data_IF_288647105545
#
_entry.id   IF_288647105545
#
_cell.length_a   1.000
_cell.length_b   1.000
_cell.length_c   1.000
_cell.angle_alpha   90.00
_cell.angle_beta   90.00
_cell.angle_gamma   90.00
#
_symmetry.space_group_name_H-M   'P 1'
#
loop_
_entity.id
_entity.type
_entity.pdbx_description
1 polymer ?
#
# COMPACT_ATOMS: atom_id res chain seq x y z
N UNK A 1 -14.78 -24.98 -4.62
CA UNK A 1 -13.46 -24.99 -4.35
C UNK A 1 -13.10 -24.87 -3.00
N UNK A 2 -11.87 -25.56 -2.83
CA UNK A 2 -11.58 -25.05 -1.56
C UNK A 2 -10.24 -24.30 -1.30
N UNK A 3 -10.26 -23.07 -0.47
CA UNK A 3 -8.35 -22.13 -1.05
C UNK A 3 -8.03 -22.37 0.38
N UNK A 4 -8.31 -22.96 1.25
CA UNK A 4 -8.03 -23.13 2.75
C UNK A 4 -6.80 -24.41 3.00
N UNK A 5 -6.43 -25.02 1.91
CA UNK A 5 -5.75 -26.31 1.99
C UNK A 5 -4.39 -25.88 1.46
N UNK A 6 -3.51 -26.32 1.90
CA UNK A 6 -2.20 -25.63 1.69
C UNK A 6 -1.87 -25.94 -0.24
N UNK A 7 -1.36 -24.81 -0.42
CA UNK A 7 -1.25 -25.03 -1.69
C UNK A 7 -0.67 -26.31 -3.22
N UNK A 8 0.05 -26.63 -1.71
CA UNK A 8 0.95 -27.89 -2.35
C UNK A 8 0.06 -29.49 -2.31
N UNK A 9 -1.38 -29.25 -2.13
CA UNK A 9 -2.65 -30.12 -2.34
C UNK A 9 -3.80 -29.15 -3.35
N UNK A 10 -3.37 -28.55 -4.03
CA UNK A 10 -4.41 -27.80 -4.54
C UNK A 10 -4.45 -28.05 -5.98
N UNK A 11 -5.55 -28.35 -6.69
CA UNK A 11 -5.73 -28.89 -8.21
C UNK A 11 -5.72 -27.23 -9.26
N UNK A 12 -5.69 -27.67 -10.38
CA UNK A 12 -5.40 -26.47 -11.09
C UNK A 12 -6.36 -25.21 -10.88
N UNK A 13 -7.63 -25.77 -10.82
CA UNK A 13 -8.26 -24.40 -10.70
C UNK A 13 -8.53 -23.98 -9.39
N UNK A 14 -8.35 -24.45 -8.19
CA UNK A 14 -7.73 -23.99 -6.90
C UNK A 14 -6.74 -22.73 -7.16
N UNK A 15 -5.50 -23.49 -7.74
CA UNK A 15 -4.56 -22.48 -7.50
C UNK A 15 -4.92 -21.39 -8.72
N UNK A 16 -5.82 -21.32 -9.82
CA UNK A 16 -5.85 -20.09 -10.37
C UNK A 16 -7.04 -19.37 -9.71
N UNK A 17 -8.01 -19.64 -8.93
CA UNK A 17 -8.53 -19.30 -8.06
C UNK A 17 -8.03 -18.32 -6.80
N UNK A 18 -7.16 -19.14 -6.42
CA UNK A 18 -6.08 -18.78 -4.85
C UNK A 18 -4.79 -17.66 -5.76
N UNK A 19 -4.57 -17.58 -6.95
CA UNK A 19 -3.61 -16.78 -7.96
C UNK A 19 -4.11 -15.20 -7.77
N UNK A 20 -5.65 -15.39 -8.00
CA UNK A 20 -6.49 -14.26 -8.45
C UNK A 20 -7.15 -13.65 -7.25
N UNK A 21 -7.07 -14.45 -6.15
CA UNK A 21 -7.47 -13.87 -4.98
C UNK A 21 -6.42 -13.02 -4.23
N UNK A 22 -5.22 -13.69 -4.30
CA UNK A 22 -3.93 -12.97 -4.14
C UNK A 22 -3.38 -11.54 -4.63
N UNK A 23 -3.84 -11.45 -6.00
CA UNK A 23 -4.25 -9.86 -7.22
C UNK A 23 -4.85 -9.08 -6.57
N UNK A 24 -6.36 -9.89 -6.25
CA UNK A 24 -7.07 -8.86 -5.52
C UNK A 24 -7.04 -8.33 -4.32
N UNK A 25 -6.31 -8.71 -3.14
CA UNK A 25 -5.68 -8.57 -2.05
C UNK A 25 -4.45 -7.77 -2.41
N UNK A 26 -3.53 -8.02 -3.43
CA UNK A 26 -2.20 -7.29 -3.52
C UNK A 26 -3.12 -5.59 -4.22
N UNK A 27 -3.58 -5.83 -5.14
CA UNK A 27 -4.32 -4.73 -5.42
C UNK A 27 -5.15 -3.73 -4.22
N UNK A 28 -5.48 -4.24 -3.41
CA UNK A 28 -6.80 -3.74 -2.45
C UNK A 28 -5.58 -3.01 -1.31
N UNK A 29 -4.56 -3.64 -1.15
CA UNK A 29 -3.42 -3.43 -0.26
C UNK A 29 -3.05 -1.89 -0.91
N UNK A 30 -2.24 -1.87 -2.09
CA UNK A 30 -1.60 -0.99 -2.68
C UNK A 30 -2.65 0.62 -3.02
N UNK A 31 -3.39 -0.15 -2.96
CA UNK A 31 -5.17 1.31 -3.40
C UNK A 31 -5.31 2.03 -2.03
N UNK A 32 -5.27 1.17 -0.61
CA UNK A 32 -5.50 1.69 0.51
C UNK A 32 -3.92 2.78 0.69
N UNK A 33 -2.99 2.10 0.26
CA UNK A 33 -2.02 2.82 0.73
C UNK A 33 -1.69 4.17 0.12
N UNK A 34 -1.87 3.84 -1.67
CA UNK A 34 -2.19 5.48 -2.34
C UNK A 34 -3.10 6.10 -1.70
N UNK A 35 -4.31 5.80 -1.36
CA UNK A 35 -5.50 6.94 -0.70
C UNK A 35 -4.55 7.73 0.47
N UNK A 36 -3.61 6.84 1.50
CA UNK A 36 -3.19 7.04 2.51
C UNK A 36 -1.73 7.75 2.10
N UNK A 37 -0.85 7.85 1.15
CA UNK A 37 -0.10 8.50 0.82
C UNK A 37 -0.56 10.04 0.26
N UNK A 38 -1.41 9.92 -0.57
CA UNK A 38 -2.26 11.31 -1.29
C UNK A 38 -2.80 11.99 -0.30
N UNK A 39 -3.27 11.43 0.94
CA UNK A 39 -3.91 12.19 1.95
C UNK A 39 -2.65 12.55 2.80
N UNK A 40 -1.53 12.71 2.87
CA UNK A 40 -0.39 13.52 3.19
C UNK A 40 -0.07 14.48 2.54
N UNK A 41 -0.24 14.95 1.35
CA UNK A 41 -0.09 15.91 0.23
C UNK A 41 -1.22 17.31 1.20
N UNK A 42 -2.34 16.58 1.43
CA UNK A 42 -3.52 17.54 1.67
C UNK A 42 -3.13 18.22 3.14
N UNK A 43 -2.19 17.28 3.96
CA UNK A 43 -1.96 17.33 5.72
C UNK A 43 -0.79 18.42 5.63
N UNK A 44 0.29 18.46 4.59
CA UNK A 44 1.69 18.97 4.56
C UNK A 44 1.58 20.93 4.45
N UNK A 45 1.34 21.39 5.97
CA UNK A 45 1.70 23.04 5.39
C UNK A 45 2.30 23.47 4.67
N UNK A 46 0.97 23.80 3.70
CA UNK A 46 1.61 24.84 2.19
C UNK A 46 2.15 25.89 2.50
N UNK A 47 2.69 26.41 3.97
CA UNK A 47 2.96 28.19 4.43
C UNK A 47 5.04 27.48 3.96
N UNK A 48 5.38 28.26 3.26
CA UNK A 48 6.75 28.49 3.84
C UNK A 48 7.48 27.76 4.51
N UNK A 49 8.57 26.78 4.10
CA UNK A 49 9.16 26.37 5.54
C UNK A 49 10.08 27.65 6.19
N UNK A 50 10.07 27.94 7.14
CA UNK A 50 10.96 28.98 7.95
C UNK A 50 11.81 27.80 8.80
N UNK A 51 13.11 28.11 8.25
CA UNK A 51 14.26 27.49 8.96
C UNK A 51 14.41 28.12 10.48
N UNK A 52 14.71 27.17 11.43
CA UNK A 52 14.92 27.67 12.75
C UNK A 52 16.18 27.90 12.72
N UNK A 53 17.20 27.57 12.15
CA UNK A 53 18.49 28.10 12.01
C UNK A 53 18.71 29.31 11.33
N UNK A 54 19.06 30.43 12.52
CA UNK A 54 19.40 31.95 11.97
C UNK A 54 20.52 31.37 11.14
N UNK A 55 20.26 31.78 9.60
CA UNK A 55 21.13 32.23 8.83
C UNK A 55 22.51 33.37 9.32
N UNK A 56 22.07 34.15 10.48
CA UNK A 56 23.19 34.95 10.74
C UNK A 56 24.00 35.02 11.69
N UNK A 57 24.06 33.42 12.51
CA UNK A 57 25.06 32.82 13.07
C UNK A 57 25.76 32.64 12.01
N UNK A 58 27.34 33.38 12.00
CA UNK A 58 28.08 33.58 11.30
C UNK A 58 29.35 34.21 12.33
#
# INVERSE_FOLDING_TARGET
>A
MNLNQPVKDMGPNELKAYAELGQKQHDEANRELERRWRSYDDMLPKDEFVSIIDKNER
#
